data_IF_330281437576
#
_entry.id   IF_330281437576
#
_cell.length_a   1.000
_cell.length_b   1.000
_cell.length_c   1.000
_cell.angle_alpha   90.00
_cell.angle_beta   90.00
_cell.angle_gamma   90.00
#
_symmetry.space_group_name_H-M   'P 1'
#
loop_
_entity.id
_entity.type
_entity.pdbx_description
1 polymer ?
#
# COMPACT_ATOMS: atom_id res chain seq x y z
N UNK A 1 0.33 19.75 10.15
CA UNK A 1 -0.64 18.92 8.70
C UNK A 1 -0.42 17.42 9.56
N UNK A 2 -1.55 16.53 9.51
CA UNK A 2 -1.41 15.43 10.43
C UNK A 2 -0.87 14.21 9.63
N UNK A 3 0.44 13.72 10.38
CA UNK A 3 1.12 12.54 9.79
C UNK A 3 0.48 11.39 9.80
N UNK A 4 -0.22 10.83 8.81
CA UNK A 4 -0.05 9.02 8.65
C UNK A 4 1.03 8.39 9.31
N UNK A 5 0.29 7.12 9.84
CA UNK A 5 1.34 6.18 10.45
C UNK A 5 0.98 4.95 10.12
N UNK A 6 2.19 4.36 9.78
CA UNK A 6 1.97 2.57 9.48
C UNK A 6 2.55 1.65 10.72
N UNK A 7 1.75 0.68 11.16
CA UNK A 7 1.79 -0.07 11.81
C UNK A 7 2.01 -1.70 11.03
N UNK A 8 3.41 -2.34 10.82
CA UNK A 8 3.23 -4.07 9.94
C UNK A 8 2.27 -4.67 11.37
N UNK A 9 1.32 -5.69 10.68
CA UNK A 9 0.75 -6.81 11.18
C UNK A 9 0.62 -7.87 11.03
N UNK A 10 1.30 -8.08 9.62
CA UNK A 10 1.41 -9.57 9.55
C UNK A 10 2.80 -9.60 8.77
N UNK A 11 3.94 -10.10 8.43
CA UNK A 11 4.50 -10.63 7.35
C UNK A 11 4.59 -12.06 6.75
N UNK A 12 4.11 -12.84 5.91
CA UNK A 12 4.08 -14.14 5.56
C UNK A 12 4.24 -14.38 3.94
N UNK A 13 4.90 -15.55 3.38
CA UNK A 13 5.78 -15.66 2.32
C UNK A 13 4.39 -16.06 1.28
N UNK A 14 3.42 -16.19 1.84
CA UNK A 14 2.17 -16.61 1.26
C UNK A 14 0.90 -15.17 0.95
N UNK A 15 0.97 -14.88 -0.44
CA UNK A 15 0.47 -13.99 -0.47
C UNK A 15 -1.34 -14.10 -0.66
N UNK A 16 -1.97 -15.55 -0.22
CA UNK A 16 -3.35 -15.80 0.06
C UNK A 16 -3.60 -15.28 1.15
N UNK A 17 -2.68 -15.96 2.20
CA UNK A 17 -2.45 -15.02 3.82
C UNK A 17 -2.49 -13.74 4.02
N UNK A 18 -1.93 -12.33 3.08
CA UNK A 18 -1.84 -11.44 2.98
C UNK A 18 -2.66 -10.85 2.52
N UNK A 19 -3.59 -11.35 1.75
CA UNK A 19 -4.81 -11.01 0.70
C UNK A 19 -5.92 -11.24 1.65
N UNK A 20 -6.12 -12.53 2.70
CA UNK A 20 -6.96 -12.79 3.85
C UNK A 20 -7.20 -11.42 4.90
N UNK A 21 -5.68 -11.42 5.26
CA UNK A 21 -5.49 -10.77 6.18
C UNK A 21 -6.47 -8.91 6.11
N UNK A 22 -6.27 -8.86 4.95
CA UNK A 22 -6.56 -7.28 3.96
C UNK A 22 -8.06 -7.58 4.06
N UNK A 23 -8.85 -8.22 3.40
CA UNK A 23 -9.69 -8.63 3.58
C UNK A 23 -10.44 -8.51 4.50
N UNK A 24 -9.86 -9.17 6.00
CA UNK A 24 -10.56 -9.36 7.31
C UNK A 24 -10.74 -7.67 7.78
N UNK A 25 -9.86 -6.70 7.56
CA UNK A 25 -9.51 -5.68 7.75
C UNK A 25 -10.65 -4.59 7.26
N UNK A 26 -10.76 -5.07 5.66
CA UNK A 26 -11.95 -4.49 4.92
C UNK A 26 -13.25 -4.17 5.43
N UNK A 27 -13.50 -5.44 5.51
CA UNK A 27 -14.67 -6.38 6.89
C UNK A 27 -15.52 -5.26 7.74
N UNK A 28 -14.28 -4.70 8.55
CA UNK A 28 -14.22 -4.01 9.58
C UNK A 28 -14.38 -2.61 9.67
N UNK A 29 -13.70 -1.98 7.88
CA UNK A 29 -13.80 -0.49 7.81
C UNK A 29 -14.99 0.16 7.42
N UNK A 30 -15.19 0.90 7.62
CA UNK A 30 -16.47 1.91 6.58
C UNK A 30 -15.57 2.25 5.12
N UNK A 31 -16.10 1.53 4.23
CA UNK A 31 -15.67 1.90 3.21
C UNK A 31 -16.39 2.66 1.63
N UNK A 32 -17.12 3.61 2.25
CA UNK A 32 -17.61 4.27 1.65
C UNK A 32 -17.71 4.76 0.43
N UNK A 33 -16.13 5.06 0.68
CA UNK A 33 -15.09 5.80 -0.73
C UNK A 33 -13.94 4.82 -1.02
N UNK A 34 -14.32 3.90 -1.04
CA UNK A 34 -12.98 2.72 -1.08
C UNK A 34 -12.31 2.96 -3.06
N UNK A 35 -10.91 3.51 -2.96
CA UNK A 35 -9.98 3.61 -3.67
C UNK A 35 -8.93 3.00 -3.23
N UNK A 36 -7.84 2.36 -4.57
CA UNK A 36 -7.26 1.80 -4.27
C UNK A 36 -5.23 2.93 -4.75
N UNK A 37 -4.67 2.47 -4.27
CA UNK A 37 -3.68 3.07 -5.08
C UNK A 37 -2.62 1.98 -4.68
N UNK A 38 -1.61 2.14 -6.14
CA UNK A 38 -0.63 1.18 -6.99
C UNK A 38 0.29 2.03 -6.91
N UNK A 39 1.49 1.45 -6.50
CA UNK A 39 3.20 1.97 -6.50
C UNK A 39 4.11 0.75 -6.75
N UNK A 40 4.88 0.83 -7.66
CA UNK A 40 5.68 -0.30 -8.11
C UNK A 40 7.07 0.37 -8.52
N UNK A 41 8.41 -0.27 -8.20
CA UNK A 41 9.34 -0.22 -8.56
C UNK A 41 9.93 -1.37 -9.94
N UNK A 42 10.09 -0.97 -10.85
CA UNK A 42 10.54 -1.35 -12.05
C UNK A 42 11.85 -1.59 -12.83
N UNK A 43 12.30 -2.96 -12.83
CA UNK A 43 13.57 -2.75 -13.06
C UNK A 43 14.30 -3.71 -14.46
N UNK A 44 13.06 -4.02 -14.92
CA UNK A 44 13.14 -4.22 -16.64
C UNK A 44 11.83 -4.20 -17.72
N UNK A 45 12.40 -4.60 -18.62
CA UNK A 45 10.70 -4.02 -19.46
C UNK A 45 9.69 -5.51 -19.34
N UNK A 46 10.05 -7.03 -19.13
CA UNK A 46 9.25 -7.61 -19.06
C UNK A 46 7.95 -7.29 -18.19
N UNK A 47 8.40 -6.51 -16.87
CA UNK A 47 6.89 -6.39 -16.15
C UNK A 47 6.89 -5.01 -16.25
N UNK A 48 7.64 -3.91 -16.89
CA UNK A 48 7.03 -2.92 -17.33
C UNK A 48 5.97 -2.79 -18.46
N UNK A 49 5.87 -3.44 -19.74
CA UNK A 49 4.52 -3.73 -20.33
C UNK A 49 3.12 -4.35 -19.50
N UNK A 50 4.03 -5.29 -19.10
CA UNK A 50 2.28 -6.06 -18.20
C UNK A 50 1.97 -4.81 -17.55
N UNK A 51 2.84 -4.29 -16.11
CA UNK A 51 2.05 -2.72 -15.18
C UNK A 51 1.12 -2.27 -16.11
N UNK A 52 1.90 -1.72 -17.12
CA UNK A 52 1.30 -0.53 -18.54
C UNK A 52 -0.01 -1.36 -18.97
N UNK A 53 -0.07 -2.08 -18.89
CA UNK A 53 -1.17 -2.60 -19.92
C UNK A 53 -2.31 -2.75 -18.58
N UNK A 54 -2.52 -2.80 -17.67
CA UNK A 54 -3.17 -2.75 -16.66
C UNK A 54 -3.45 -1.40 -15.98
N UNK A 55 -2.31 -0.47 -15.84
CA UNK A 55 -2.74 0.87 -15.58
C UNK A 55 -2.14 1.48 -16.45
N UNK A 56 -3.17 1.77 -17.86
CA UNK A 56 -2.42 2.68 -18.41
C UNK A 56 -1.86 4.49 -18.60
N UNK A 57 -2.58 4.46 -17.59
CA UNK A 57 -2.59 6.53 -16.75
C UNK A 57 -1.84 6.08 -16.14
N UNK A 58 -1.40 5.29 -15.31
CA UNK A 58 -0.25 5.24 -14.51
C UNK A 58 1.00 6.66 -14.57
N UNK A 59 1.43 7.53 -13.30
CA UNK A 59 2.87 8.25 -13.37
C UNK A 59 3.69 6.86 -13.81
N UNK A 60 4.88 8.34 -13.80
CA UNK A 60 6.33 7.74 -13.86
C UNK A 60 7.19 8.36 -13.67
N UNK A 61 8.41 7.98 -12.83
CA UNK A 61 9.83 8.67 -13.04
C UNK A 61 11.02 7.60 -12.84
N UNK A 62 12.21 8.21 -13.32
CA UNK A 62 13.28 7.21 -12.96
C UNK A 62 13.99 7.62 -11.33
N UNK A 63 14.07 6.60 -11.34
CA UNK A 63 15.33 6.90 -9.99
C UNK A 63 15.97 7.53 -10.12
N UNK A 64 16.16 8.45 -8.71
CA UNK A 64 16.68 9.71 -8.62
C UNK A 64 16.49 11.14 -9.00
N UNK A 65 15.57 10.99 -9.86
CA UNK A 65 14.68 11.92 -10.55
C UNK A 65 13.66 12.58 -9.45
N UNK A 66 14.04 13.21 -8.30
CA UNK A 66 13.04 13.20 -7.14
C UNK A 66 12.29 14.92 -7.26
N UNK A 67 12.32 15.67 -8.40
CA UNK A 67 11.92 16.62 -8.49
C UNK A 67 10.61 16.48 -9.79
N UNK A 68 10.18 15.25 -10.03
CA UNK A 68 8.85 15.40 -11.06
C UNK A 68 9.02 16.15 -12.03
N UNK A 69 10.42 16.77 -12.38
CA UNK A 69 10.70 17.51 -13.50
C UNK A 69 10.84 17.00 -14.90
N UNK A 70 10.71 15.39 -15.44
CA UNK A 70 10.75 14.81 -16.42
C UNK A 70 9.66 15.14 -17.19
N UNK A 71 10.40 15.98 -17.97
CA UNK A 71 8.98 16.25 -19.00
C UNK A 71 8.31 15.05 -19.65
N UNK A 72 7.31 14.65 -20.08
CA UNK A 72 6.51 13.95 -20.56
C UNK A 72 7.59 12.91 -21.79
N UNK A 73 8.13 11.83 -20.92
CA UNK A 73 8.88 10.96 -21.79
C UNK A 73 8.29 10.08 -22.11
N UNK A 74 8.25 10.01 -24.30
CA UNK A 74 7.25 8.65 -24.15
C UNK A 74 7.62 7.80 -24.13
N UNK A 75 8.76 7.17 -23.53
CA UNK A 75 9.51 5.63 -23.43
C UNK A 75 10.01 5.65 -22.19
N UNK A 76 9.48 5.13 -21.37
CA UNK A 76 9.17 4.84 -20.00
C UNK A 76 10.91 3.54 -20.14
N UNK A 77 10.70 2.62 -20.86
CA UNK A 77 11.48 1.69 -20.56
C UNK A 77 13.28 1.83 -21.11
N UNK A 78 13.36 3.30 -21.90
CA UNK A 78 14.70 3.74 -21.69
C UNK A 78 15.51 4.29 -20.06
N UNK A 79 14.23 4.20 -19.75
CA UNK A 79 15.07 4.76 -17.91
C UNK A 79 14.85 4.03 -17.34
N UNK A 80 14.57 2.70 -17.67
CA UNK A 80 14.47 1.40 -15.96
C UNK A 80 16.05 1.78 -15.16
N UNK A 81 16.18 1.95 -14.09
CA UNK A 81 14.68 1.50 -13.08
C UNK A 81 13.74 2.65 -13.16
N UNK A 82 12.66 2.41 -12.84
CA UNK A 82 11.65 3.38 -12.80
C UNK A 82 10.37 2.99 -11.76
N UNK A 83 10.28 4.17 -10.60
CA UNK A 83 8.71 3.90 -9.84
C UNK A 83 7.74 4.43 -11.21
N UNK A 84 6.53 3.80 -10.80
CA UNK A 84 4.93 3.75 -11.43
C UNK A 84 4.17 4.23 -10.65
N UNK A 85 3.43 4.89 -10.45
CA UNK A 85 2.28 4.83 -9.71
C UNK A 85 0.68 4.98 -9.91
N UNK A 86 -0.35 4.87 -9.47
CA UNK A 86 -1.59 4.93 -10.24
C UNK A 86 -1.99 5.20 -8.85
N UNK A 87 -2.77 6.49 -8.83
CA UNK A 87 -3.67 6.74 -7.54
C UNK A 87 -5.49 6.67 -7.97
N UNK A 88 -6.30 6.15 -6.89
CA UNK A 88 -7.57 6.41 -7.28
C UNK A 88 -8.13 5.29 -8.05
N UNK A 89 -7.23 4.24 -8.10
CA UNK A 89 -7.84 2.87 -9.35
C UNK A 89 -8.85 2.41 -8.61
N UNK A 90 -9.85 1.67 -9.48
CA UNK A 90 -11.02 0.77 -9.27
C UNK A 90 -9.94 -0.69 -7.97
N UNK A 91 -10.63 -1.09 -7.12
CA UNK A 91 -10.16 -2.40 -6.42
C UNK A 91 -10.34 -3.66 -7.32
N UNK A 92 -11.08 -3.94 -8.14
CA UNK A 92 -10.45 -5.03 -9.83
C UNK A 92 -9.81 -5.19 -10.38
N UNK A 93 -8.45 -3.93 -10.15
CA UNK A 93 -7.45 -3.39 -10.67
C UNK A 93 -6.48 -4.70 -9.98
N UNK A 94 -6.92 -4.76 -8.45
CA UNK A 94 -5.34 -5.40 -7.70
C UNK A 94 -5.19 -6.62 -8.50
N UNK A 95 -6.42 -7.74 -8.47
CA UNK A 95 -5.60 -9.15 -8.98
C UNK A 95 -4.68 -9.16 -10.23
N UNK A 96 -4.80 -7.98 -11.45
CA UNK A 96 -4.68 -7.60 -12.69
C UNK A 96 -3.20 -7.50 -12.66
N UNK A 97 -2.99 -6.38 -11.53
CA UNK A 97 -1.82 -5.43 -11.17
C UNK A 97 -0.83 -6.45 -9.97
N UNK A 98 -1.28 -7.51 -9.34
CA UNK A 98 -0.53 -8.32 -8.74
C UNK A 98 0.33 -9.01 -9.60
N UNK A 99 -0.69 -9.70 -10.59
CA UNK A 99 -0.14 -10.93 -11.70
C UNK A 99 1.21 -10.41 -12.38
N UNK A 100 0.42 -8.31 -13.28
CA UNK A 100 1.86 -7.83 -13.47
C UNK A 100 2.76 -7.99 -12.99
N UNK A 101 3.05 -7.16 -12.05
CA UNK A 101 4.66 -7.19 -10.95
C UNK A 101 5.70 -8.31 -10.91
N UNK A 102 5.03 -9.10 -11.35
CA UNK A 102 5.89 -10.23 -11.21
C UNK A 102 6.54 -10.37 -9.39
N UNK A 103 7.88 -10.51 -9.46
CA UNK A 103 8.80 -10.52 -8.72
C UNK A 103 9.11 -8.91 -8.19
N UNK A 104 8.76 -7.99 -8.64
CA UNK A 104 9.25 -6.41 -8.70
C UNK A 104 8.52 -5.69 -7.52
N UNK A 105 9.00 -5.06 -6.73
CA UNK A 105 8.96 -4.57 -5.34
C UNK A 105 7.54 -3.26 -5.77
N UNK A 106 6.28 -3.44 -4.82
CA UNK A 106 5.23 -3.24 -5.04
C UNK A 106 4.29 -2.95 -3.48
N UNK A 107 3.41 -2.27 -3.70
CA UNK A 107 2.50 -1.84 -2.79
C UNK A 107 1.48 -1.37 -3.40
N UNK A 108 -0.03 -2.25 -2.89
CA UNK A 108 -1.09 -1.97 -3.26
C UNK A 108 -1.56 -1.38 -1.80
N UNK A 109 -2.46 -0.09 -1.59
CA UNK A 109 -2.92 0.85 -0.18
C UNK A 109 -4.46 0.61 -1.03
N UNK A 110 -5.08 0.34 0.05
CA UNK A 110 -6.88 0.41 0.43
C UNK A 110 -7.07 1.91 0.84
N UNK A 111 -7.54 3.02 0.38
CA UNK A 111 -8.04 4.06 1.36
C UNK A 111 -9.56 4.28 1.53
N UNK A 112 -10.00 4.31 2.74
CA UNK A 112 -11.67 4.47 2.83
C UNK A 112 -12.07 5.30 3.88
N UNK A 113 -13.31 5.45 4.12
CA UNK A 113 -13.62 7.11 4.90
C UNK A 113 -13.42 6.78 6.48
N UNK A 114 -13.43 5.32 7.07
CA UNK A 114 -13.00 5.35 8.33
C UNK A 114 -12.14 4.18 8.75
N UNK A 115 -11.79 3.63 9.60
CA UNK A 115 -11.76 3.08 10.97
C UNK A 115 -12.68 2.96 11.83
N UNK A 116 -13.65 1.69 12.63
CA UNK A 116 -14.55 1.84 13.09
C UNK A 116 -14.25 2.80 14.52
N UNK A 117 -15.20 2.45 15.44
CA UNK A 117 -14.52 2.84 16.85
C UNK A 117 -14.37 1.78 17.37
N UNK A 118 -12.89 2.40 18.55
CA UNK A 118 -12.07 1.15 19.41
C UNK A 118 -12.79 2.20 20.64
N UNK A 119 -13.69 2.09 21.34
CA UNK A 119 -14.02 2.16 22.73
C UNK A 119 -12.92 1.72 23.99
N UNK A 120 -12.95 -0.37 23.66
CA UNK A 120 -11.39 -0.40 24.63
C UNK A 120 -10.61 0.59 24.60
N UNK A 121 -9.99 1.06 23.81
CA UNK A 121 -8.65 2.48 23.86
C UNK A 121 -9.29 3.38 23.96
N UNK A 122 -10.63 4.00 23.94
CA UNK A 122 -11.07 5.00 24.30
C UNK A 122 -10.95 6.36 22.86
N UNK A 123 -11.25 5.46 21.70
CA UNK A 123 -11.15 6.23 20.16
C UNK A 123 -12.64 5.87 19.42
N UNK A 124 -12.68 7.18 19.11
CA UNK A 124 -14.07 6.87 18.47
C UNK A 124 -13.99 6.67 16.51
N UNK A 125 -15.10 7.12 16.02
CA UNK A 125 -14.40 6.52 14.74
C UNK A 125 -13.19 7.25 13.94
N UNK A 126 -12.12 6.74 13.26
CA UNK A 126 -10.90 7.04 12.93
C UNK A 126 -10.99 7.84 11.49
N UNK A 127 -11.04 8.81 11.41
CA UNK A 127 -11.44 9.54 10.18
C UNK A 127 -10.56 9.72 9.25
N UNK A 128 -10.67 9.68 7.73
CA UNK A 128 -10.56 9.78 6.51
C UNK A 128 -8.95 9.73 6.23
N UNK A 129 -8.17 10.56 7.42
CA UNK A 129 -6.39 10.80 7.14
C UNK A 129 -6.08 9.55 8.13
N UNK A 130 -5.81 8.37 7.42
CA UNK A 130 -5.08 7.35 8.26
C UNK A 130 -5.98 6.22 8.14
N UNK A 131 -7.09 6.04 7.84
CA UNK A 131 -7.52 5.05 6.99
C UNK A 131 -7.58 3.97 6.15
N UNK A 132 -6.57 3.93 6.18
CA UNK A 132 -5.84 2.97 5.29
C UNK A 132 -5.16 1.59 5.75
N UNK A 133 -5.23 0.42 4.80
CA UNK A 133 -4.41 -0.61 4.52
C UNK A 133 -3.92 -0.65 3.35
N UNK A 134 -1.90 -1.22 3.57
CA UNK A 134 -1.06 -1.14 2.65
C UNK A 134 -0.40 -2.76 2.71
N UNK A 135 -0.72 -3.49 1.78
CA UNK A 135 -0.05 -4.61 1.56
C UNK A 135 0.98 -4.40 0.37
N UNK A 136 2.46 -4.76 1.26
CA UNK A 136 3.81 -4.57 0.62
C UNK A 136 4.32 -6.12 -0.32
N UNK A 137 4.43 -5.91 -1.14
CA UNK A 137 4.66 -7.02 -2.27
C UNK A 137 5.95 -7.28 -2.88
N UNK A 138 7.12 -8.07 -2.16
CA UNK A 138 8.37 -8.35 -2.52
C UNK A 138 9.38 -7.10 -1.80
N UNK A 139 8.43 -6.36 -0.87
CA UNK A 139 9.21 -5.19 -0.25
C UNK A 139 8.92 -5.35 1.69
N UNK A 140 9.80 -4.69 2.06
CA UNK A 140 9.31 -5.14 3.79
C UNK A 140 9.04 -3.44 4.11
N UNK A 141 9.23 -2.35 3.31
CA UNK A 141 8.98 -1.20 3.54
C UNK A 141 7.90 -0.23 2.44
N UNK A 142 7.53 0.94 2.79
CA UNK A 142 6.41 1.61 2.10
C UNK A 142 6.90 2.42 0.94
N UNK A 143 8.29 2.16 1.08
CA UNK A 143 8.96 3.00 -0.34
C UNK A 143 9.55 2.21 -1.30
N UNK A 144 9.52 0.85 -1.09
CA UNK A 144 10.30 0.07 -2.23
C UNK A 144 11.67 0.14 -2.08
N UNK A 145 12.32 0.61 -0.88
CA UNK A 145 13.75 0.51 -0.91
C UNK A 145 14.83 -0.65 -0.23
N UNK A 146 13.40 -1.84 0.38
CA UNK A 146 13.76 -2.87 0.83
C UNK A 146 13.28 -4.34 0.01
N UNK A 147 14.00 -4.74 -0.76
CA UNK A 147 13.56 -6.13 -1.46
C UNK A 147 13.35 -6.59 -0.79
N UNK A 148 12.33 -8.02 -0.89
CA UNK A 148 11.72 -9.11 0.23
C UNK A 148 11.46 -10.19 -1.01
N UNK A 149 11.43 -11.28 -0.15
CA UNK A 149 10.61 -12.41 -1.06
C UNK A 149 9.41 -12.62 -0.46
N UNK A 150 8.98 -11.65 0.39
CA UNK A 150 7.88 -11.95 1.67
C UNK A 150 6.72 -11.05 1.73
N UNK A 151 5.83 -10.70 2.00
CA UNK A 151 4.58 -10.27 1.56
C UNK A 151 4.69 -9.36 3.52
N UNK A 152 4.11 -7.94 3.65
CA UNK A 152 4.10 -7.03 4.97
C UNK A 152 2.68 -6.41 4.54
N UNK A 153 1.74 -6.51 5.32
CA UNK A 153 0.54 -6.20 5.93
C UNK A 153 0.73 -4.93 6.60
N UNK A 154 0.52 -3.75 6.04
CA UNK A 154 0.59 -2.36 7.62
C UNK A 154 -1.19 -1.92 7.65
N UNK A 155 -1.87 -1.58 8.63
CA UNK A 155 -2.48 -0.88 8.85
C UNK A 155 -2.11 0.42 9.18
N UNK A 156 -2.85 1.70 8.90
CA UNK A 156 -2.56 3.04 8.77
C UNK A 156 -3.34 3.53 9.76
N UNK A 157 -2.62 4.14 10.66
CA UNK A 157 -3.47 5.40 12.05
C UNK A 157 -2.64 6.83 12.00
N UNK A 158 -3.45 7.48 12.34
CA UNK A 158 -3.05 8.69 12.97
C UNK A 158 -1.92 8.88 13.92
N UNK A 159 -0.95 9.65 14.31
CA UNK A 159 -0.24 9.38 15.32
C UNK A 159 -0.55 9.73 16.83
N UNK A 160 -2.10 10.60 16.70
CA UNK A 160 -2.68 10.67 17.80
C UNK A 160 -3.75 9.07 18.43
N UNK A 161 -3.88 8.58 17.22
CA UNK A 161 -4.50 7.12 17.46
C UNK A 161 -3.65 6.08 17.24
N UNK A 162 -2.61 6.14 17.62
CA UNK A 162 -1.37 5.01 17.52
C UNK A 162 -2.14 3.93 18.41
N UNK A 163 -2.73 3.71 19.78
CA UNK A 163 -3.99 2.64 20.23
C UNK A 163 -4.01 1.37 19.52
N UNK A 164 -4.86 2.06 18.12
CA UNK A 164 -5.92 1.70 16.77
C UNK A 164 -5.33 0.81 16.11
N UNK A 165 -3.96 0.83 16.03
CA UNK A 165 -2.88 -0.34 15.04
C UNK A 165 -2.77 -1.59 15.82
N UNK A 166 -2.61 -1.68 16.91
CA UNK A 166 -2.95 -3.29 17.73
C UNK A 166 -3.87 -3.35 18.08
N UNK A 167 -5.11 -2.97 18.50
CA UNK A 167 -6.54 -3.25 18.61
C UNK A 167 -7.34 -3.24 17.27
N UNK A 168 -6.87 -2.86 16.19
CA UNK A 168 -7.55 -3.50 14.81
C UNK A 168 -6.84 -4.42 14.74
N UNK A 169 -5.52 -4.91 14.55
CA UNK A 169 -4.53 -6.14 14.44
C UNK A 169 -5.38 -7.34 14.85
N UNK A 170 -5.60 -6.88 16.62
CA UNK A 170 -6.52 -7.79 17.49
C UNK A 170 -7.29 -8.69 17.21
N UNK A 171 -8.21 -7.46 16.30
CA UNK A 171 -9.76 -7.75 16.04
C UNK A 171 -9.67 -8.39 14.47
N UNK A 172 -8.72 -8.56 14.11
CA UNK A 172 -8.88 -9.44 13.03
C UNK A 172 -7.98 -11.12 12.66
N UNK A 173 -7.56 -10.95 14.44
CA UNK A 173 -6.68 -12.26 15.37
C UNK A 173 -5.35 -11.84 14.53
N UNK A 174 -4.76 -11.18 14.42
CA UNK A 174 -2.78 -10.37 14.46
C UNK A 174 -2.69 -9.98 15.58
N UNK A 175 -1.26 -9.67 15.24
CA UNK A 175 -0.41 -8.63 16.31
C UNK A 175 0.10 -7.97 15.59
N UNK A 176 0.74 -6.69 16.32
CA UNK A 176 2.00 -5.77 15.55
C UNK A 176 2.92 -6.73 15.88
N UNK A 177 3.62 -6.44 14.59
CA UNK A 177 5.02 -7.08 14.46
C UNK A 177 6.39 -6.16 14.19
N UNK A 178 5.93 -5.09 14.60
CA UNK A 178 7.39 -4.45 14.74
C UNK A 178 7.04 -2.19 14.95
N UNK A 179 7.93 -2.04 14.83
CA UNK A 179 7.42 -0.21 15.07
C UNK A 179 6.46 0.11 14.12
N UNK A 180 5.60 1.61 14.85
CA UNK A 180 4.86 2.45 13.91
C UNK A 180 5.82 3.51 13.47
N UNK A 181 5.71 3.26 12.27
CA UNK A 181 6.68 3.91 10.62
C UNK A 181 5.91 5.21 9.96
N UNK A 182 6.38 6.21 10.15
CA UNK A 182 5.72 7.55 9.61
C UNK A 182 5.48 6.25 8.06
N UNK A 183 4.60 7.12 7.69
CA UNK A 183 3.70 6.73 6.34
C UNK A 183 4.09 7.86 5.10
N UNK A 184 4.75 7.83 4.15
CA UNK A 184 4.79 8.36 2.77
C UNK A 184 3.30 8.30 2.45
N UNK A 185 3.03 10.00 2.11
CA UNK A 185 1.51 10.36 0.93
C UNK A 185 2.17 9.99 -0.14
#
# INVERSE_FOLDING_TARGET
MSSSYAQPILRTADLSEGLCAVGRLLEIADLGDLEVDFDVRISSTRPLSAVLAVLPDAEWWAEGDRDGSSERRDDPSAFLPIRLRRWAGAPEMVKPFLQAVGDSPATVRWDFTAWPEAPEVGLGVGGSRGAFVTLCFHTRDLDLEEPAADYTVFVHVKQVEAERAPWLAARVGLRVIGDLVMAPY
#
